data_IF_611747434277
#
_entry.id   IF_611747434277
#
_cell.length_a   1.000
_cell.length_b   1.000
_cell.length_c   1.000
_cell.angle_alpha   90.00
_cell.angle_beta   90.00
_cell.angle_gamma   90.00
#
_symmetry.space_group_name_H-M   'P 1'
#
loop_
_entity.id
_entity.type
_entity.pdbx_description
1 polymer ?
#
# COMPACT_ATOMS: atom_id res chain seq x y z
N UNK A 1 -65.61 -43.55 -22.15
CA UNK A 1 -64.79 -42.67 -22.57
C UNK A 1 -64.58 -41.29 -21.89
N UNK A 2 -64.03 -41.83 -20.04
CA UNK A 2 -64.02 -40.97 -19.02
C UNK A 2 -62.34 -41.19 -18.52
N UNK A 3 -61.92 -42.55 -18.97
CA UNK A 3 -60.74 -42.41 -17.79
C UNK A 3 -59.41 -42.26 -18.82
N UNK A 4 -59.24 -41.40 -19.96
CA UNK A 4 -58.11 -41.12 -20.92
C UNK A 4 -57.55 -39.73 -20.15
N UNK A 5 -58.19 -39.03 -19.41
CA UNK A 5 -57.83 -37.63 -19.21
C UNK A 5 -56.84 -37.71 -17.88
N UNK A 6 -57.08 -38.29 -17.15
CA UNK A 6 -56.47 -38.71 -15.83
C UNK A 6 -55.12 -38.95 -15.98
N UNK A 7 -54.21 -39.67 -17.31
CA UNK A 7 -53.12 -39.78 -17.62
C UNK A 7 -52.47 -38.91 -17.77
N UNK A 8 -52.62 -37.54 -18.22
CA UNK A 8 -51.69 -36.29 -19.22
C UNK A 8 -51.30 -35.68 -17.72
N UNK A 9 -51.73 -35.38 -16.61
CA UNK A 9 -51.66 -34.40 -15.82
C UNK A 9 -50.44 -34.92 -15.12
N UNK A 10 -49.82 -35.65 -14.89
CA UNK A 10 -48.47 -36.45 -13.71
C UNK A 10 -46.83 -35.93 -14.68
N UNK A 11 -46.85 -35.47 -15.67
CA UNK A 11 -45.56 -35.96 -16.61
C UNK A 11 -44.79 -34.18 -17.00
N UNK A 12 -45.47 -33.32 -16.30
CA UNK A 12 -45.30 -31.63 -16.29
C UNK A 12 -43.94 -31.23 -15.00
N UNK A 13 -43.60 -32.52 -14.39
CA UNK A 13 -43.30 -32.12 -12.87
C UNK A 13 -41.81 -32.29 -12.87
N UNK A 14 -40.86 -32.84 -13.94
CA UNK A 14 -39.86 -33.01 -14.26
C UNK A 14 -39.11 -31.80 -14.54
N UNK A 15 -38.92 -30.15 -14.39
CA UNK A 15 -38.14 -29.49 -14.29
C UNK A 15 -36.73 -29.71 -13.46
N UNK A 16 -35.79 -30.20 -14.47
CA UNK A 16 -34.36 -30.47 -13.64
C UNK A 16 -34.38 -29.00 -12.91
N UNK A 17 -34.69 -29.11 -11.24
CA UNK A 17 -33.64 -28.03 -10.42
C UNK A 17 -32.07 -27.90 -11.12
N UNK A 18 -31.89 -26.67 -11.81
CA UNK A 18 -30.49 -26.44 -12.18
C UNK A 18 -29.61 -26.16 -10.62
N UNK A 19 -28.94 -27.36 -10.47
CA UNK A 19 -28.51 -27.12 -9.21
C UNK A 19 -27.48 -25.81 -9.35
N UNK A 20 -27.75 -24.63 -8.74
CA UNK A 20 -26.93 -23.51 -8.93
C UNK A 20 -25.65 -24.55 -8.16
N UNK A 21 -24.46 -23.86 -8.51
CA UNK A 21 -23.24 -23.98 -7.80
C UNK A 21 -23.24 -23.63 -6.92
N UNK A 22 -22.96 -23.90 -5.89
CA UNK A 22 -23.17 -23.31 -4.69
C UNK A 22 -21.33 -22.38 -4.58
N UNK A 23 -21.96 -21.04 -4.35
CA UNK A 23 -20.94 -20.14 -4.24
C UNK A 23 -19.80 -20.41 -3.27
N UNK A 24 -18.41 -20.72 -3.90
CA UNK A 24 -17.42 -21.01 -3.07
C UNK A 24 -17.11 -19.94 -2.39
N UNK A 25 -17.06 -18.88 -1.38
CA UNK A 25 -16.37 -17.98 -0.67
C UNK A 25 -15.00 -18.09 0.04
N UNK A 26 -14.26 -17.42 -0.11
CA UNK A 26 -12.99 -17.79 0.66
C UNK A 26 -12.89 -15.86 1.29
N UNK A 27 -12.12 -15.94 1.77
CA UNK A 27 -11.23 -14.93 3.05
C UNK A 27 -9.81 -14.83 2.59
N UNK A 28 -9.19 -13.85 3.17
CA UNK A 28 -7.87 -13.68 3.48
C UNK A 28 -7.59 -12.84 4.30
N UNK A 29 -6.48 -12.73 5.04
CA UNK A 29 -5.83 -11.27 5.84
C UNK A 29 -4.69 -10.92 4.54
N UNK A 30 -4.56 -10.07 4.18
CA UNK A 30 -3.67 -9.49 3.08
C UNK A 30 -2.54 -8.60 3.56
N UNK A 31 -3.22 -7.82 4.50
CA UNK A 31 -2.01 -7.55 5.77
C UNK A 31 -0.72 -8.22 6.08
N UNK A 32 -1.91 -9.68 7.09
CA UNK A 32 -1.02 -10.50 7.53
C UNK A 32 -0.12 -11.31 5.74
N UNK A 33 -0.98 -11.86 5.08
CA UNK A 33 0.15 -11.72 3.63
C UNK A 33 1.33 -10.94 3.35
N UNK A 34 1.16 -9.81 3.46
CA UNK A 34 2.59 -8.20 2.95
C UNK A 34 3.38 -8.89 4.37
N UNK A 35 2.73 -9.31 5.33
CA UNK A 35 4.25 -8.81 6.52
C UNK A 35 4.89 -10.34 6.36
N UNK A 36 4.35 -11.35 5.36
CA UNK A 36 5.29 -12.81 5.85
C UNK A 36 5.93 -12.68 4.35
N UNK A 37 6.14 -11.91 3.46
CA UNK A 37 7.26 -11.82 2.00
C UNK A 37 8.03 -11.49 2.51
N UNK A 38 8.92 -12.26 2.09
CA UNK A 38 10.62 -12.07 1.93
C UNK A 38 11.08 -10.73 1.64
N UNK A 39 10.75 -10.27 0.62
CA UNK A 39 10.59 -9.03 0.01
C UNK A 39 10.58 -8.02 0.99
N UNK A 40 9.85 -8.01 2.02
CA UNK A 40 9.66 -6.75 2.69
C UNK A 40 10.32 -5.96 3.46
N UNK A 41 11.40 -6.99 3.74
CA UNK A 41 12.70 -7.06 4.70
C UNK A 41 13.75 -5.96 3.66
N UNK A 42 14.06 -6.37 2.11
CA UNK A 42 14.79 -5.48 1.46
C UNK A 42 14.05 -4.43 1.06
N UNK A 43 12.81 -3.66 1.45
CA UNK A 43 12.00 -2.85 0.86
C UNK A 43 12.06 -1.80 2.11
N UNK A 44 11.85 -2.28 3.26
CA UNK A 44 12.25 -1.88 4.04
C UNK A 44 13.92 -1.06 4.63
N UNK A 45 14.57 -1.89 4.77
CA UNK A 45 15.80 -1.49 4.92
C UNK A 45 16.19 -0.56 3.59
N UNK A 46 15.72 -0.28 2.18
CA UNK A 46 15.93 0.48 0.95
C UNK A 46 15.02 1.81 1.73
N UNK A 47 13.75 1.75 2.46
CA UNK A 47 12.85 3.22 2.72
C UNK A 47 13.96 3.31 3.88
N UNK A 48 14.01 2.75 4.49
CA UNK A 48 15.12 3.41 5.80
C UNK A 48 16.41 3.96 5.58
N UNK A 49 17.64 3.64 4.36
CA UNK A 49 18.05 4.11 3.89
C UNK A 49 17.46 5.68 2.89
N UNK A 50 16.59 5.22 2.31
CA UNK A 50 16.17 6.72 1.39
C UNK A 50 15.59 7.63 2.48
N UNK A 51 14.87 7.21 3.46
CA UNK A 51 14.71 8.17 4.75
C UNK A 51 15.63 8.69 5.21
N UNK A 52 16.84 8.15 5.52
CA UNK A 52 18.49 9.03 5.87
C UNK A 52 18.77 9.88 5.02
N UNK A 53 18.98 9.41 3.81
CA UNK A 53 19.47 10.30 2.73
C UNK A 53 18.69 11.75 3.21
N UNK A 54 17.18 11.87 3.15
CA UNK A 54 16.52 13.01 3.25
C UNK A 54 16.84 13.61 4.32
N UNK A 55 17.33 13.09 5.30
CA UNK A 55 17.10 13.43 7.16
C UNK A 55 18.44 14.06 6.73
N UNK A 56 19.46 13.13 6.47
CA UNK A 56 20.97 14.14 6.56
C UNK A 56 20.84 15.56 5.43
N UNK A 57 20.09 15.33 4.48
CA UNK A 57 20.13 16.56 3.54
C UNK A 57 19.83 17.52 4.06
N UNK A 58 18.39 17.24 4.58
CA UNK A 58 17.76 18.11 5.35
C UNK A 58 18.43 19.01 6.72
N UNK A 59 18.91 18.48 7.44
CA UNK A 59 20.12 18.34 8.68
C UNK A 59 21.51 19.35 7.89
N UNK A 60 22.28 18.76 6.90
CA UNK A 60 23.04 19.97 6.21
C UNK A 60 22.22 21.41 5.75
N UNK A 61 21.25 21.20 5.67
CA UNK A 61 20.58 23.10 4.80
C UNK A 61 20.07 23.28 6.58
N UNK A 62 20.06 22.50 7.44
CA UNK A 62 19.85 23.66 8.69
C UNK A 62 20.94 23.78 9.28
N UNK A 63 22.12 23.17 9.10
CA UNK A 63 23.35 23.99 9.69
C UNK A 63 24.29 25.14 9.11
N UNK A 64 23.80 25.06 7.15
CA UNK A 64 24.16 26.06 6.87
C UNK A 64 23.40 26.95 7.33
N UNK A 65 22.22 27.06 7.36
CA UNK A 65 21.22 28.22 7.90
C UNK A 65 21.50 28.45 9.57
N UNK A 66 21.80 27.55 10.27
CA UNK A 66 22.15 28.34 11.65
C UNK A 66 24.02 29.18 11.55
N UNK A 67 24.95 28.94 10.61
CA UNK A 67 25.74 28.89 10.25
C UNK A 67 25.71 30.68 9.83
N UNK A 68 24.91 30.54 8.58
CA UNK A 68 24.53 31.88 8.21
C UNK A 68 24.17 32.73 8.98
N UNK A 69 22.94 32.81 9.89
CA UNK A 69 22.69 33.54 10.83
C UNK A 69 23.73 34.18 11.79
N UNK A 70 24.42 32.71 12.64
CA UNK A 70 25.47 33.49 13.25
C UNK A 70 26.49 34.28 12.81
N UNK A 71 27.13 34.00 11.55
CA UNK A 71 27.70 35.14 10.78
C UNK A 71 27.16 36.20 10.90
N UNK A 72 26.00 36.70 10.27
CA UNK A 72 25.25 37.54 10.17
C UNK A 72 25.09 38.36 11.32
N UNK A 73 24.96 37.92 12.69
CA UNK A 73 24.56 38.40 14.01
C UNK A 73 26.57 38.97 14.40
N UNK A 74 27.35 38.07 14.31
CA UNK A 74 28.75 38.36 14.58
C UNK A 74 29.37 39.64 13.71
N UNK A 75 29.27 39.70 12.25
CA UNK A 75 29.26 41.00 11.74
C UNK A 75 28.53 42.06 11.70
N UNK A 76 27.15 41.98 12.29
CA UNK A 76 26.46 43.00 12.06
C UNK A 76 26.93 44.49 12.48
N UNK A 77 27.69 44.77 13.20
CA UNK A 77 28.35 45.89 13.23
C UNK A 77 29.34 46.51 12.59
N UNK A 78 29.90 45.84 11.58
CA UNK A 78 30.63 45.89 10.22
C UNK A 78 30.36 46.01 9.21
N UNK A 79 29.06 45.45 8.43
CA UNK A 79 28.25 45.15 7.67
C UNK A 79 27.83 46.71 7.45
N UNK A 80 28.36 46.96 6.21
CA UNK A 80 27.54 47.96 5.26
C UNK A 80 26.13 47.94 5.05
N UNK A 81 25.41 48.82 5.09
CA UNK A 81 23.94 48.76 4.73
C UNK A 81 23.17 47.40 3.73
N UNK A 82 24.00 47.58 2.56
CA UNK A 82 23.97 46.75 1.37
C UNK A 82 24.06 45.46 1.74
N UNK A 83 25.30 45.05 2.51
CA UNK A 83 25.78 44.06 2.82
C UNK A 83 24.56 43.56 3.91
N UNK A 84 23.93 43.78 4.89
CA UNK A 84 22.92 43.50 5.59
C UNK A 84 21.85 42.78 4.70
N UNK A 85 21.25 43.71 3.96
CA UNK A 85 20.27 43.73 2.80
C UNK A 85 20.60 42.26 1.94
N UNK A 86 21.62 42.11 1.35
CA UNK A 86 22.20 40.59 1.00
C UNK A 86 21.92 39.76 1.59
N UNK A 87 22.82 40.24 2.83
CA UNK A 87 22.44 38.59 4.14
C UNK A 87 20.92 38.10 4.64
N UNK A 88 20.47 39.50 4.51
CA UNK A 88 19.00 38.99 4.85
C UNK A 88 17.81 38.25 3.70
N UNK A 89 18.34 38.57 2.66
CA UNK A 89 17.85 38.30 1.13
C UNK A 89 18.70 36.87 1.43
N UNK A 90 19.67 36.38 1.43
CA UNK A 90 20.22 34.68 1.24
C UNK A 90 19.50 33.97 2.63
N UNK A 91 19.35 34.75 3.19
CA UNK A 91 18.79 33.95 5.08
C UNK A 91 17.53 33.66 4.13
N UNK A 92 16.72 34.70 3.63
CA UNK A 92 15.48 34.35 3.47
C UNK A 92 15.21 33.10 2.17
N UNK A 93 15.85 33.24 1.59
CA UNK A 93 16.13 32.22 -0.08
C UNK A 93 16.57 31.17 0.63
N UNK A 94 17.46 30.87 2.04
CA UNK A 94 17.44 29.76 2.30
C UNK A 94 16.25 29.19 3.25
N UNK A 95 15.19 29.93 3.90
CA UNK A 95 14.51 29.48 4.40
C UNK A 95 13.60 28.46 4.03
N UNK A 96 13.36 29.33 2.60
CA UNK A 96 11.92 28.85 1.77
C UNK A 96 12.54 27.58 0.35
N UNK A 97 13.81 27.56 0.34
CA UNK A 97 14.88 26.17 0.21
C UNK A 97 14.53 24.87 1.54
N UNK A 98 14.71 25.15 2.36
CA UNK A 98 14.51 24.14 3.36
C UNK A 98 13.12 23.77 3.49
N UNK A 99 12.21 25.11 3.33
CA UNK A 99 10.78 24.46 3.51
C UNK A 99 10.35 23.74 2.14
N UNK A 100 10.81 24.32 0.99
CA UNK A 100 10.48 23.31 -0.48
C UNK A 100 11.23 22.52 -0.26
N UNK A 101 12.52 21.47 0.68
CA UNK A 101 13.45 20.79 0.44
C UNK A 101 12.51 19.53 1.47
N UNK A 102 11.45 20.03 2.20
CA UNK A 102 11.12 19.30 3.25
C UNK A 102 9.66 18.96 2.84
N UNK A 103 8.90 19.51 2.00
CA UNK A 103 7.46 19.55 1.02
C UNK A 103 8.11 18.09 0.55
N UNK A 104 9.53 18.72 -0.42
CA UNK A 104 9.77 17.36 -1.41
C UNK A 104 10.08 16.10 -0.85
N UNK A 105 10.63 15.93 0.63
CA UNK A 105 11.19 15.25 1.14
C UNK A 105 9.70 13.79 1.25
N UNK A 106 8.83 14.55 2.26
CA UNK A 106 7.39 13.92 2.58
C UNK A 106 6.98 13.64 0.80
N UNK A 107 6.34 14.46 -0.72
CA UNK A 107 6.45 13.84 -1.56
C UNK A 107 7.48 12.53 -2.17
N UNK A 108 8.95 12.97 -2.11
CA UNK A 108 9.56 11.80 -2.46
C UNK A 108 9.64 10.37 -1.47
N UNK A 109 9.18 10.50 0.08
CA UNK A 109 9.15 9.57 0.04
C UNK A 109 7.77 8.42 0.42
N UNK A 110 6.52 9.33 -0.05
CA UNK A 110 5.42 8.24 -0.22
C UNK A 110 5.61 8.15 -1.76
N UNK A 111 6.16 8.42 -2.73
CA UNK A 111 6.36 7.78 -3.78
C UNK A 111 7.23 6.87 -3.77
N UNK A 112 8.71 6.61 -2.83
CA UNK A 112 9.65 5.52 -2.55
C UNK A 112 8.99 4.23 -2.10
N UNK A 113 7.78 4.67 -1.15
CA UNK A 113 7.20 3.56 -0.29
C UNK A 113 6.24 2.69 -1.70
N UNK A 114 5.23 3.78 -2.14
CA UNK A 114 4.71 2.91 -3.31
C UNK A 114 5.42 2.20 -4.56
N UNK A 115 6.85 2.66 -4.97
CA UNK A 115 7.55 1.65 -5.85
C UNK A 115 7.90 0.84 -5.36
N UNK A 116 7.93 0.28 -3.74
CA UNK A 116 9.09 -0.50 -2.86
C UNK A 116 7.57 -1.46 -2.54
N UNK A 117 6.64 -1.05 -2.55
CA UNK A 117 5.16 -1.60 -2.30
C UNK A 117 4.51 -2.64 -3.77
N UNK A 118 4.67 -1.89 -5.03
CA UNK A 118 3.81 -1.68 -6.01
C UNK A 118 4.39 -3.56 -6.24
N UNK A 119 5.54 -3.74 -6.78
CA UNK A 119 5.80 -5.35 -6.52
C UNK A 119 5.44 -6.00 -6.05
N UNK A 120 5.47 -5.99 -5.10
CA UNK A 120 5.16 -6.89 -3.74
C UNK A 120 3.12 -7.42 -3.97
N UNK A 121 2.73 -6.02 -3.96
CA UNK A 121 1.04 -6.15 -4.21
C UNK A 121 0.66 -6.57 -5.49
N UNK A 122 1.53 -6.47 -6.39
CA UNK A 122 1.30 -7.13 -8.23
C UNK A 122 1.54 -8.62 -7.69
N UNK A 123 2.13 -9.07 -7.10
CA UNK A 123 2.55 -10.33 -7.11
C UNK A 123 1.89 -11.03 -6.18
N UNK A 124 1.23 -10.51 -4.63
CA UNK A 124 0.22 -11.32 -3.80
C UNK A 124 -1.02 -11.42 -4.59
N UNK A 125 -1.92 -10.12 -5.55
CA UNK A 125 -3.09 -10.23 -6.26
C UNK A 125 -2.67 -11.05 -7.27
N UNK A 126 -2.00 -11.05 -7.52
CA UNK A 126 -1.44 -12.66 -9.36
C UNK A 126 -1.80 -13.91 -8.38
N UNK A 127 -1.10 -13.86 -7.09
CA UNK A 127 -1.02 -15.39 -6.59
C UNK A 127 -2.59 -15.62 -5.45
N UNK A 128 -3.08 -14.62 -5.44
CA UNK A 128 -4.70 -14.54 -5.03
C UNK A 128 -5.66 -15.33 -5.83
N UNK A 129 -5.33 -14.55 -7.32
CA UNK A 129 -6.46 -14.40 -8.20
C UNK A 129 -6.47 -16.21 -8.94
N UNK A 130 -4.74 -16.56 -8.79
CA UNK A 130 -4.36 -18.10 -9.16
C UNK A 130 -5.19 -18.93 -8.13
N UNK A 131 -4.39 -18.60 -7.15
CA UNK A 131 -5.46 -19.59 -6.13
C UNK A 131 -7.16 -19.64 -6.47
N UNK A 132 -7.33 -18.46 -6.52
CA UNK A 132 -9.35 -18.31 -6.49
C UNK A 132 -9.26 -18.84 -7.91
N UNK A 133 -8.89 -19.02 -9.16
CA UNK A 133 -9.46 -19.45 -10.00
C UNK A 133 -9.23 -20.89 -9.97
N UNK A 134 -7.88 -21.69 -9.24
CA UNK A 134 -7.25 -23.20 -9.50
C UNK A 134 -8.58 -24.10 -8.42
N UNK A 135 -9.15 -23.24 -7.65
CA UNK A 135 -10.00 -23.71 -6.44
C UNK A 135 -11.68 -23.14 -6.72
N UNK A 136 -11.81 -22.78 -7.82
CA UNK A 136 -13.07 -22.75 -8.19
C UNK A 136 -13.94 -21.50 -6.89
N UNK A 137 -12.79 -20.41 -6.09
CA UNK A 137 -13.57 -19.35 -5.67
C UNK A 137 -14.55 -18.77 -6.54
N UNK A 138 -15.63 -18.47 -5.88
CA UNK A 138 -16.39 -17.30 -6.59
C UNK A 138 -16.21 -15.85 -6.02
N UNK A 139 -15.79 -15.71 -4.94
CA UNK A 139 -15.11 -14.58 -4.57
C UNK A 139 -14.81 -14.79 -3.61
N UNK A 140 -13.43 -13.70 -3.47
CA UNK A 140 -12.31 -13.88 -2.23
C UNK A 140 -12.65 -12.71 -1.68
N UNK A 141 -13.13 -12.43 -0.19
CA UNK A 141 -12.81 -11.25 0.39
C UNK A 141 -11.71 -11.01 1.53
N UNK A 142 -11.20 -9.66 1.34
CA UNK A 142 -10.00 -9.34 2.26
C UNK A 142 -10.42 -8.76 3.60
N UNK A 143 -10.15 -9.54 4.58
CA UNK A 143 -10.74 -9.49 6.01
C UNK A 143 -9.57 -8.70 6.86
N UNK A 144 -8.63 -7.80 6.31
CA UNK A 144 -7.56 -7.23 6.75
C UNK A 144 -8.55 -5.59 6.83
N UNK A 145 -9.08 -5.36 5.93
CA UNK A 145 -9.75 -3.72 5.93
C UNK A 145 -10.48 -3.60 6.72
N UNK A 146 -11.27 -4.46 8.00
CA UNK A 146 -12.05 -4.35 9.00
C UNK A 146 -13.58 -4.17 7.67
N UNK A 147 -13.53 -4.47 6.49
CA UNK A 147 -15.28 -4.01 6.02
C UNK A 147 -15.95 -5.36 6.13
N UNK A 148 -15.41 -6.77 6.37
CA UNK A 148 -15.70 -8.08 6.78
C UNK A 148 -16.11 -8.21 8.33
N UNK A 149 -16.86 -7.92 8.58
CA UNK A 149 -17.49 -8.20 10.03
C UNK A 149 -17.27 -9.74 10.31
N UNK A 150 -18.15 -10.41 9.63
CA UNK A 150 -18.45 -11.81 9.87
C UNK A 150 -17.51 -12.60 8.74
N UNK A 151 -17.04 -13.58 8.71
CA UNK A 151 -16.51 -14.82 7.57
C UNK A 151 -16.09 -16.03 8.08
N UNK A 152 -17.04 -16.28 9.25
CA UNK A 152 -16.67 -18.14 9.92
C UNK A 152 -16.65 -19.02 9.31
N UNK A 153 -17.60 -19.35 8.41
CA UNK A 153 -18.11 -19.76 7.18
C UNK A 153 -17.23 -19.93 6.16
N UNK A 154 -16.39 -19.11 5.57
CA UNK A 154 -15.26 -18.70 4.74
C UNK A 154 -14.14 -19.19 4.59
N UNK A 155 -13.40 -20.06 3.81
CA UNK A 155 -12.51 -20.93 3.30
C UNK A 155 -11.15 -19.85 3.82
N UNK A 156 -10.31 -20.11 4.82
CA UNK A 156 -9.44 -18.82 4.47
C UNK A 156 -8.47 -19.29 3.69
N UNK A 157 -7.70 -18.74 2.70
CA UNK A 157 -6.92 -19.06 1.45
C UNK A 157 -5.76 -18.56 1.60
N UNK A 158 -5.09 -18.34 3.07
CA UNK A 158 -4.03 -17.57 3.50
C UNK A 158 -3.16 -18.94 3.25
N UNK A 159 -2.78 -20.33 3.70
CA UNK A 159 -2.01 -21.03 3.33
C UNK A 159 -1.92 -21.46 2.34
N UNK A 160 -2.69 -21.46 0.73
CA UNK A 160 -3.04 -22.16 -0.01
C UNK A 160 -2.00 -20.96 -0.87
N UNK A 161 -2.22 -19.61 -0.64
CA UNK A 161 -1.02 -18.72 -1.01
C UNK A 161 0.08 -18.77 -0.81
N UNK A 162 0.23 -19.13 0.79
CA UNK A 162 1.57 -19.07 0.55
C UNK A 162 2.37 -20.15 0.52
N UNK A 163 1.48 -21.17 0.06
CA UNK A 163 2.10 -22.32 -0.89
C UNK A 163 2.48 -21.81 -2.08
N UNK A 164 1.42 -21.06 -3.20
CA UNK A 164 1.62 -20.86 -4.36
C UNK A 164 2.68 -19.47 -4.30
N UNK A 165 3.31 -18.80 -3.12
CA UNK A 165 4.49 -18.28 -3.31
C UNK A 165 5.70 -18.34 -3.23
N UNK A 166 5.71 -20.05 -2.60
CA UNK A 166 6.80 -20.03 -2.17
C UNK A 166 7.29 -20.32 -0.88
N UNK A 167 6.08 -19.56 0.35
CA UNK A 167 6.33 -18.58 1.61
C UNK A 167 5.97 -19.94 2.47
N UNK A 168 7.11 -20.22 3.42
CA UNK A 168 6.67 -21.41 4.68
C UNK A 168 5.99 -20.46 5.90
#
# INVERSE_FOLDING_TARGET
MKNLILAAGLLLSALPAAAQNPLKLGHIDRQQLMLMLPERKDAEAKMQAFAKTLDDRLKAMGTEYQTKMADAQGRAETMTQTEKEMVVREIQELEQRITAAQEKAQEDLAKQEEELLKPMVDKTNKAINDVASENNFTYIFDTSTGFVLYFDKGEDILPLVKTKLGIQ
#
